data_IF_861921450226
#
_entry.id   IF_861921450226
#
_cell.length_a   1.000
_cell.length_b   1.000
_cell.length_c   1.000
_cell.angle_alpha   90.00
_cell.angle_beta   90.00
_cell.angle_gamma   90.00
#
_symmetry.space_group_name_H-M   'P 1'
#
loop_
_entity.id
_entity.type
_entity.pdbx_description
1 polymer ?
#
# COMPACT_ATOMS: atom_id res chain seq x y z
N UNK A 1 -8.06 -18.10 21.26
CA UNK A 1 -6.84 -18.63 21.13
C UNK A 1 -6.61 -19.03 22.16
N UNK A 2 -5.88 -20.18 22.41
CA UNK A 2 -4.42 -20.79 23.52
C UNK A 2 -3.44 -19.29 23.62
N UNK A 3 -2.70 -19.04 24.55
CA UNK A 3 -1.30 -18.35 24.37
C UNK A 3 -0.43 -19.17 24.26
N UNK A 4 0.90 -18.75 24.07
CA UNK A 4 1.98 -19.24 24.33
C UNK A 4 2.99 -19.93 25.18
N UNK A 5 3.26 -21.07 25.13
CA UNK A 5 4.35 -22.12 25.85
C UNK A 5 5.15 -21.15 26.33
N UNK A 6 5.30 -21.10 27.94
CA UNK A 6 7.23 -20.83 28.12
C UNK A 6 8.24 -21.41 27.77
N UNK A 7 8.17 -21.84 26.44
CA UNK A 7 9.35 -23.04 25.51
C UNK A 7 9.11 -21.70 24.18
N UNK A 8 7.94 -21.71 24.16
CA UNK A 8 7.76 -20.60 22.79
C UNK A 8 8.00 -19.49 22.96
N UNK A 9 7.50 -18.76 23.67
CA UNK A 9 7.78 -17.61 24.47
C UNK A 9 9.81 -17.08 24.65
N UNK A 10 10.49 -18.05 25.22
CA UNK A 10 11.54 -17.93 25.24
C UNK A 10 12.47 -18.03 23.96
N UNK A 11 12.01 -18.73 23.07
CA UNK A 11 12.52 -18.57 22.06
C UNK A 11 12.21 -16.94 21.03
N UNK A 12 10.96 -17.10 21.10
CA UNK A 12 10.63 -15.68 20.56
C UNK A 12 11.58 -14.83 21.37
N UNK A 13 11.89 -14.38 22.95
CA UNK A 13 12.50 -13.72 23.19
C UNK A 13 14.20 -13.60 22.57
N UNK A 14 14.88 -14.79 22.25
CA UNK A 14 15.74 -14.94 21.68
C UNK A 14 15.88 -14.81 20.68
N UNK A 15 15.27 -14.64 19.49
CA UNK A 15 15.18 -14.25 18.36
C UNK A 15 14.80 -12.77 17.99
N UNK A 16 14.22 -12.22 19.10
CA UNK A 16 13.50 -10.91 19.30
C UNK A 16 14.76 -9.80 19.35
N UNK A 17 15.69 -10.77 20.32
CA UNK A 17 16.81 -10.05 21.13
C UNK A 17 17.74 -9.87 19.52
N UNK A 18 18.07 -11.20 19.38
CA UNK A 18 19.27 -11.52 17.99
C UNK A 18 18.94 -10.21 16.78
N UNK A 19 17.59 -9.95 16.30
CA UNK A 19 17.03 -8.95 15.48
C UNK A 19 17.76 -7.36 15.85
N UNK A 20 17.62 -7.16 17.19
CA UNK A 20 17.42 -5.65 17.65
C UNK A 20 18.61 -5.61 18.20
N UNK A 21 19.51 -6.71 18.33
CA UNK A 21 20.99 -6.55 18.55
C UNK A 21 21.95 -6.36 17.04
N UNK A 22 21.28 -6.68 16.20
CA UNK A 22 21.72 -5.88 14.24
C UNK A 22 21.47 -4.56 14.27
N UNK A 23 19.88 -3.89 14.64
CA UNK A 23 20.03 -2.76 13.80
C UNK A 23 20.75 -2.02 15.52
N UNK A 24 20.77 -2.42 16.57
CA UNK A 24 21.36 -1.56 17.49
C UNK A 24 22.93 -1.05 17.48
N UNK A 25 23.69 -2.49 16.84
CA UNK A 25 24.85 -1.89 16.12
C UNK A 25 25.67 -1.73 14.85
N UNK A 26 23.87 -1.02 14.28
CA UNK A 26 24.35 -0.58 13.16
C UNK A 26 23.85 1.12 13.70
N UNK A 27 23.74 1.66 14.55
CA UNK A 27 23.50 2.75 14.82
C UNK A 27 22.10 3.55 14.82
N UNK A 28 21.33 2.10 15.31
CA UNK A 28 19.54 2.70 15.12
C UNK A 28 19.18 2.41 16.91
N UNK A 29 18.91 3.50 17.07
CA UNK A 29 18.24 4.18 18.48
C UNK A 29 16.67 3.19 18.41
N UNK A 30 16.77 2.72 19.61
CA UNK A 30 15.52 1.51 20.19
C UNK A 30 14.20 2.67 20.72
N UNK A 31 12.92 2.57 19.74
CA UNK A 31 11.81 3.24 20.07
C UNK A 31 11.06 2.32 20.69
N UNK A 32 9.55 2.63 21.66
CA UNK A 32 8.66 2.18 21.71
C UNK A 32 7.21 2.78 21.60
N UNK A 33 7.27 3.10 20.04
CA UNK A 33 5.96 3.97 19.82
C UNK A 33 4.47 3.02 20.80
N UNK A 34 3.53 4.02 20.76
CA UNK A 34 2.18 3.94 21.59
C UNK A 34 2.16 2.71 20.45
N UNK A 35 1.07 1.90 21.34
CA UNK A 35 -0.08 0.58 20.78
C UNK A 35 -1.30 1.37 20.11
N UNK A 36 -1.62 2.01 21.04
CA UNK A 36 -3.19 2.77 20.84
C UNK A 36 -2.97 3.98 20.27
N UNK A 37 -3.33 4.16 18.63
CA UNK A 37 -3.12 5.60 18.22
C UNK A 37 -4.32 6.13 17.52
N UNK A 38 -4.24 7.05 17.19
CA UNK A 38 -5.50 7.91 16.37
C UNK A 38 -5.82 7.28 15.16
N UNK A 39 -7.04 7.26 15.01
CA UNK A 39 -7.03 5.94 13.80
C UNK A 39 -7.32 6.80 12.19
N UNK A 40 -7.45 8.25 12.29
CA UNK A 40 -7.41 9.42 10.82
C UNK A 40 -6.50 8.62 10.31
N UNK A 41 -4.90 8.76 11.31
CA UNK A 41 -3.84 8.50 10.49
C UNK A 41 -3.64 7.32 9.44
N UNK A 42 -4.29 6.34 9.97
CA UNK A 42 -3.99 4.69 9.44
C UNK A 42 -5.52 5.29 8.32
N UNK A 43 -6.61 5.52 8.83
CA UNK A 43 -7.86 5.86 7.92
C UNK A 43 -7.59 6.42 6.65
N UNK A 44 -6.62 7.39 6.54
CA UNK A 44 -6.45 8.73 5.21
C UNK A 44 -5.35 8.36 4.88
N UNK A 45 -4.41 7.79 5.40
CA UNK A 45 -3.13 7.39 4.69
C UNK A 45 -2.49 6.00 4.44
N UNK A 46 -3.50 5.24 5.18
CA UNK A 46 -2.68 3.67 4.68
C UNK A 46 -3.89 3.28 3.39
N UNK A 47 -3.14 2.24 2.59
CA UNK A 47 -4.41 1.36 1.71
C UNK A 47 -5.54 1.10 2.30
N UNK A 48 -6.53 0.66 1.22
CA UNK A 48 -7.68 0.12 1.57
C UNK A 48 -7.18 -1.04 2.44
N UNK A 49 -6.69 -1.90 2.19
CA UNK A 49 -6.34 -3.17 3.05
C UNK A 49 -6.22 -2.67 4.41
N UNK A 50 -5.09 -1.96 4.77
CA UNK A 50 -4.92 -1.94 6.16
C UNK A 50 -6.35 -1.24 6.78
N UNK A 51 -6.50 -0.26 6.43
CA UNK A 51 -7.99 0.27 6.42
C UNK A 51 -9.05 -0.52 7.52
N UNK A 52 -9.54 -1.76 6.19
CA UNK A 52 -10.37 -2.74 6.48
C UNK A 52 -10.05 -3.76 7.50
N UNK A 53 -8.92 -3.93 7.70
CA UNK A 53 -8.22 -4.55 8.69
C UNK A 53 -7.86 -3.70 9.84
N UNK A 54 -8.11 -2.80 10.50
CA UNK A 54 -7.78 -1.87 11.29
C UNK A 54 -8.90 -2.28 12.52
N UNK A 55 -8.02 -2.21 13.49
CA UNK A 55 -9.23 -2.29 15.09
C UNK A 55 -9.53 -1.15 15.60
N UNK A 56 -10.62 -0.36 15.18
CA UNK A 56 -11.28 0.95 15.43
C UNK A 56 -12.15 0.85 16.62
N UNK A 57 -11.94 1.99 17.16
CA UNK A 57 -12.57 1.99 19.01
C UNK A 57 -13.22 3.66 19.53
N UNK A 58 -13.26 4.13 20.08
CA UNK A 58 -14.12 5.25 20.50
C UNK A 58 -13.52 5.01 22.07
N UNK A 59 -12.69 6.44 22.54
CA UNK A 59 -12.77 6.52 23.90
C UNK A 59 -13.65 6.92 24.90
N UNK A 60 -14.00 7.33 25.53
CA UNK A 60 -14.74 7.80 26.70
C UNK A 60 -15.74 9.32 25.56
N UNK A 61 -14.44 10.09 25.39
CA UNK A 61 -14.48 11.57 25.06
C UNK A 61 -15.10 11.39 23.34
N UNK A 62 -15.47 10.45 23.16
CA UNK A 62 -15.75 10.33 21.37
C UNK A 62 -14.66 10.25 20.58
N UNK A 63 -13.26 10.49 20.65
CA UNK A 63 -12.07 10.51 19.70
C UNK A 63 -12.21 8.58 19.30
N UNK A 64 -12.18 8.86 17.98
CA UNK A 64 -11.52 7.68 17.28
C UNK A 64 -10.57 7.17 17.36
N UNK A 65 -10.32 5.94 18.08
CA UNK A 65 -8.56 5.70 18.36
C UNK A 65 -8.54 3.78 17.37
N UNK A 66 -7.13 3.53 17.80
CA UNK A 66 -7.21 1.96 16.73
C UNK A 66 -6.18 1.53 17.89
N UNK A 67 -6.04 0.25 17.23
CA UNK A 67 -5.33 -0.76 17.91
C UNK A 67 -3.65 -0.37 16.65
N UNK A 68 -2.93 -0.11 16.81
CA UNK A 68 -2.08 0.13 15.35
C UNK A 68 -1.47 -1.42 14.76
N UNK A 69 -1.87 -1.15 12.91
CA UNK A 69 -1.98 -2.00 12.42
C UNK A 69 -0.40 -2.20 11.96
N UNK A 70 0.28 -1.52 11.81
CA UNK A 70 1.74 -1.38 11.74
C UNK A 70 2.62 -0.21 12.70
N UNK A 71 4.17 -0.59 12.57
CA UNK A 71 4.73 0.11 13.15
C UNK A 71 5.77 1.44 12.82
N UNK A 72 5.77 1.10 11.53
CA UNK A 72 6.14 2.32 10.46
C UNK A 72 5.55 3.64 11.14
N UNK A 73 4.17 3.58 10.67
CA UNK A 73 3.35 4.82 10.93
C UNK A 73 3.29 5.52 12.61
N UNK A 74 3.44 4.66 13.36
CA UNK A 74 3.65 5.51 14.68
C UNK A 74 5.54 5.70 14.62
N UNK A 75 5.93 4.98 14.37
CA UNK A 75 7.79 5.61 14.35
C UNK A 75 7.99 7.45 13.69
N UNK A 76 7.23 6.97 12.40
CA UNK A 76 6.84 8.59 12.06
C UNK A 76 6.51 9.59 13.00
N UNK A 77 4.98 9.36 13.31
CA UNK A 77 4.54 10.02 14.15
C UNK A 77 5.48 10.34 15.22
N UNK A 78 6.29 9.65 15.86
CA UNK A 78 7.63 9.36 17.08
C UNK A 78 8.58 10.58 16.66
N UNK A 79 8.56 10.44 15.12
CA UNK A 79 9.85 11.27 14.74
C UNK A 79 9.43 12.53 14.61
N UNK A 80 8.47 13.19 14.23
CA UNK A 80 8.12 14.48 14.16
C UNK A 80 7.50 15.15 15.30
N UNK A 81 7.05 14.18 16.35
CA UNK A 81 7.00 14.77 17.49
C UNK A 81 8.27 15.23 18.57
N UNK A 82 9.31 14.70 18.37
CA UNK A 82 10.53 14.36 19.09
C UNK A 82 11.53 15.36 18.48
N UNK A 83 11.60 15.45 17.19
CA UNK A 83 12.71 16.09 16.33
C UNK A 83 12.44 17.48 15.99
N UNK A 84 13.03 18.99 16.25
CA UNK A 84 12.30 20.06 15.74
C UNK A 84 12.94 19.93 14.66
N UNK A 85 13.77 19.36 13.61
CA UNK A 85 14.07 19.52 12.65
C UNK A 85 14.19 18.03 11.66
N UNK A 86 12.97 17.64 11.04
CA UNK A 86 12.80 16.14 10.82
C UNK A 86 13.70 15.63 9.43
N UNK A 87 14.34 16.78 9.04
CA UNK A 87 15.38 16.46 7.85
C UNK A 87 16.36 16.17 8.20
N UNK A 88 16.88 16.28 9.92
CA UNK A 88 18.16 15.35 10.36
C UNK A 88 18.14 14.48 10.11
N UNK A 89 19.31 13.60 10.23
CA UNK A 89 19.55 12.02 9.73
C UNK A 89 18.97 11.65 10.71
N UNK A 90 18.35 10.40 11.14
CA UNK A 90 17.69 9.86 12.59
C UNK A 90 17.55 8.66 12.28
N UNK A 91 17.65 7.45 13.14
CA UNK A 91 17.54 5.93 13.01
C UNK A 91 16.88 5.52 13.85
N UNK A 92 16.08 4.82 13.54
CA UNK A 92 15.29 4.08 15.08
C UNK A 92 14.89 2.68 14.65
N UNK A 93 15.06 2.23 15.49
CA UNK A 93 14.31 0.40 15.16
C UNK A 93 13.20 0.54 16.28
N UNK A 94 12.73 -0.66 16.75
CA UNK A 94 11.55 -0.99 17.29
C UNK A 94 11.14 -2.49 17.36
N UNK A 95 10.46 -2.99 18.20
CA UNK A 95 9.90 -4.35 18.42
C UNK A 95 8.55 -3.76 19.15
N UNK A 96 7.60 -4.62 18.92
CA UNK A 96 6.04 -4.85 19.05
C UNK A 96 5.02 -5.25 18.94
N UNK A 97 4.28 -5.34 19.45
CA UNK A 97 2.94 -6.22 19.00
C UNK A 97 2.06 -5.26 17.71
N UNK A 98 1.65 -5.42 16.73
CA UNK A 98 0.57 -4.97 15.66
C UNK A 98 -0.03 -5.88 16.05
N UNK A 99 -1.18 -5.48 15.02
CA UNK A 99 -3.24 -5.81 15.21
C UNK A 99 -3.67 -5.64 14.01
N UNK A 100 -4.21 -6.76 13.38
CA UNK A 100 -4.92 -6.23 12.18
C UNK A 100 -5.90 -7.98 11.97
N UNK A 101 -6.79 -7.28 11.54
CA UNK A 101 -8.09 -8.67 11.23
C UNK A 101 -7.50 -8.97 10.14
N UNK A 102 -7.50 -10.76 10.78
CA UNK A 102 -7.12 -11.71 9.60
C UNK A 102 -7.64 -11.57 8.19
N UNK A 103 -7.12 -11.86 7.27
CA UNK A 103 -7.72 -12.14 6.13
C UNK A 103 -8.13 -13.47 5.74
N UNK A 104 -7.33 -13.95 6.15
CA UNK A 104 -7.97 -15.72 6.37
C UNK A 104 -8.67 -16.38 8.31
N UNK A 105 -9.08 -17.19 8.64
CA UNK A 105 -9.45 -18.05 9.87
C UNK A 105 -8.72 -18.18 10.75
N UNK A 106 -7.13 -18.25 10.12
CA UNK A 106 -6.17 -18.90 10.96
C UNK A 106 -5.21 -18.18 11.16
N UNK A 107 -5.22 -16.58 10.36
CA UNK A 107 -4.04 -15.88 10.27
C UNK A 107 -4.35 -15.24 11.67
N UNK A 108 -3.07 -15.08 12.87
CA UNK A 108 -2.97 -13.63 14.30
C UNK A 108 -3.51 -12.88 14.09
N UNK A 109 -4.14 -12.46 14.88
CA UNK A 109 -4.92 -11.13 14.92
C UNK A 109 -3.61 -9.88 15.47
N UNK A 110 -2.86 -10.60 16.49
CA UNK A 110 -2.14 -9.61 16.63
C UNK A 110 -0.65 -11.11 16.41
N UNK A 111 0.57 -10.05 16.27
CA UNK A 111 1.78 -10.74 15.80
C UNK A 111 2.86 -9.65 15.73
N UNK A 112 3.99 -10.19 16.57
CA UNK A 112 5.31 -9.25 16.55
C UNK A 112 6.32 -8.94 15.33
N UNK A 113 6.24 -7.28 15.36
CA UNK A 113 6.84 -6.38 14.32
C UNK A 113 7.69 -5.42 14.53
N UNK A 114 9.10 -6.49 14.12
CA UNK A 114 10.76 -5.88 14.40
C UNK A 114 10.68 -4.90 13.02
N UNK A 115 11.54 -3.63 13.60
CA UNK A 115 11.45 -3.07 11.90
C UNK A 115 12.84 -2.19 12.28
N UNK A 116 13.12 -1.26 11.01
CA UNK A 116 14.08 0.25 11.24
C UNK A 116 13.26 0.96 9.63
N UNK A 117 13.76 2.09 11.10
CA UNK A 117 13.04 3.56 9.93
C UNK A 117 14.39 4.53 9.95
N UNK A 118 14.67 5.05 9.13
CA UNK A 118 15.92 6.08 8.46
C UNK A 118 15.40 7.17 8.05
N UNK A 119 15.50 8.08 8.80
CA UNK A 119 14.89 9.81 8.41
C UNK A 119 16.01 10.70 7.86
N UNK A 120 15.47 11.81 7.07
CA UNK A 120 16.73 12.88 7.30
C UNK A 120 17.71 12.40 5.76
N UNK A 121 17.87 11.07 5.50
CA UNK A 121 19.12 10.72 4.78
C UNK A 121 18.03 11.21 3.41
N UNK A 122 19.38 12.00 2.49
CA UNK A 122 19.10 11.93 0.73
C UNK A 122 18.78 10.41 0.52
N UNK A 123 17.82 10.26 -0.68
CA UNK A 123 17.67 8.91 -1.20
C UNK A 123 18.83 8.62 -2.17
N UNK A 124 19.55 7.72 -1.60
CA UNK A 124 20.74 7.21 -1.92
C UNK A 124 20.47 5.36 -1.36
N UNK A 125 20.91 4.86 -3.11
CA UNK A 125 20.96 3.54 -3.74
C UNK A 125 21.72 3.09 -2.74
N UNK A 126 22.97 3.42 -1.87
CA UNK A 126 23.75 2.67 -0.75
C UNK A 126 22.91 2.65 0.54
N UNK A 127 22.34 3.65 0.62
CA UNK A 127 21.54 3.63 1.99
C UNK A 127 20.00 2.54 1.90
N UNK A 128 19.77 2.34 1.15
CA UNK A 128 18.27 1.19 0.38
C UNK A 128 19.36 0.17 0.47
N UNK A 129 20.48 -0.30 0.15
CA UNK A 129 21.37 -1.40 -0.12
C UNK A 129 21.34 -1.57 1.18
N UNK A 130 22.24 -0.52 2.07
CA UNK A 130 22.32 -1.02 3.78
C UNK A 130 21.53 -1.41 4.29
N UNK A 131 20.10 -0.78 4.31
CA UNK A 131 18.96 -1.08 4.99
C UNK A 131 18.32 -2.46 4.23
N UNK A 132 18.67 -2.94 2.88
CA UNK A 132 18.13 -4.85 2.92
C UNK A 132 19.12 -5.43 3.36
N UNK A 133 20.60 -4.87 3.22
CA UNK A 133 21.34 -5.58 3.90
C UNK A 133 21.33 -5.69 5.81
N UNK A 134 20.90 -5.04 6.19
CA UNK A 134 20.73 -5.08 7.40
C UNK A 134 19.06 -6.05 7.85
N UNK A 135 17.87 -5.91 7.22
CA UNK A 135 16.55 -6.51 6.97
C UNK A 135 17.66 -7.97 7.22
N UNK A 136 18.34 -8.78 5.92
CA UNK A 136 18.83 -9.87 5.77
C UNK A 136 19.87 -10.48 7.09
N UNK A 137 20.28 -9.31 7.45
CA UNK A 137 21.68 -9.91 9.10
C UNK A 137 20.54 -9.89 9.85
N UNK A 138 19.64 -9.30 9.94
CA UNK A 138 18.41 -9.06 11.22
C UNK A 138 18.09 -10.77 10.93
N UNK A 139 17.21 -11.39 9.95
CA UNK A 139 16.80 -12.62 9.84
C UNK A 139 17.25 -13.55 10.10
N UNK A 140 18.92 -13.99 9.86
CA UNK A 140 19.74 -14.93 9.59
C UNK A 140 20.52 -14.39 11.02
N UNK A 141 20.68 -13.64 11.73
CA UNK A 141 20.88 -13.35 13.31
C UNK A 141 19.91 -14.14 14.03
N UNK A 142 18.42 -14.14 14.02
CA UNK A 142 17.34 -14.96 14.35
C UNK A 142 17.47 -16.37 13.57
N UNK A 143 18.08 -16.60 13.05
CA UNK A 143 18.69 -18.35 12.78
C UNK A 143 17.94 -18.37 11.57
N UNK A 144 17.25 -17.64 10.21
CA UNK A 144 16.95 -18.39 8.88
C UNK A 144 17.90 -18.06 8.68
N UNK A 145 17.75 -19.42 7.28
CA UNK A 145 18.70 -19.49 6.30
C UNK A 145 17.67 -19.71 5.06
N UNK A 146 18.21 -19.75 4.13
CA UNK A 146 17.68 -20.06 2.30
C UNK A 146 17.95 -18.95 2.42
N UNK A 147 17.47 -17.50 2.57
CA UNK A 147 16.45 -16.50 2.17
C UNK A 147 16.51 -16.34 1.04
N UNK A 148 15.59 -16.10 0.24
CA UNK A 148 14.79 -15.38 -1.14
C UNK A 148 14.74 -14.10 -0.80
N UNK A 149 15.52 -13.10 -1.65
CA UNK A 149 15.21 -11.84 -1.57
C UNK A 149 14.46 -11.53 -3.02
N UNK A 150 13.76 -10.39 -2.70
CA UNK A 150 12.77 -10.07 -4.23
C UNK A 150 12.56 -8.83 -4.29
N UNK A 151 13.19 -8.25 -4.97
CA UNK A 151 13.19 -7.26 -5.35
C UNK A 151 12.39 -6.39 -6.40
N UNK A 152 11.20 -5.47 -6.37
CA UNK A 152 10.43 -4.94 -7.55
C UNK A 152 10.64 -3.40 -7.25
N UNK A 153 10.59 -3.06 -8.75
CA UNK A 153 11.22 -1.15 -9.10
C UNK A 153 9.81 -1.01 -9.85
N UNK A 154 9.00 0.27 -8.79
CA UNK A 154 8.05 1.15 -9.28
C UNK A 154 8.43 2.40 -10.28
N UNK A 155 9.63 2.81 -10.31
CA UNK A 155 10.13 3.13 -11.19
C UNK A 155 10.13 2.94 -13.06
N UNK A 156 10.60 1.64 -13.00
CA UNK A 156 10.51 1.21 -14.14
C UNK A 156 8.62 1.20 -15.00
N UNK A 157 7.54 0.74 -13.62
CA UNK A 157 6.53 0.46 -14.31
C UNK A 157 5.47 2.17 -14.48
N UNK A 158 6.34 3.00 -13.82
CA UNK A 158 5.48 4.52 -14.36
C UNK A 158 6.24 4.70 -14.91
N UNK A 159 7.65 4.78 -15.46
CA UNK A 159 8.15 5.34 -17.15
C UNK A 159 7.69 4.48 -18.16
N UNK A 160 7.29 2.81 -17.99
CA UNK A 160 6.66 2.46 -19.05
C UNK A 160 5.20 3.48 -19.53
N UNK A 161 4.26 3.69 -18.36
CA UNK A 161 2.98 4.56 -17.63
C UNK A 161 3.16 5.90 -18.76
N UNK A 162 4.20 6.34 -17.76
CA UNK A 162 4.90 8.20 -18.87
C UNK A 162 4.37 7.52 -20.35
N UNK A 163 4.95 6.88 -20.92
CA UNK A 163 5.73 7.00 -22.31
C UNK A 163 4.27 6.54 -23.26
N UNK A 164 3.61 6.05 -22.38
CA UNK A 164 2.00 5.92 -22.97
C UNK A 164 1.25 7.35 -23.54
N UNK A 165 0.25 6.81 -24.56
CA UNK A 165 -0.37 7.71 -24.88
C UNK A 165 -1.84 7.63 -24.72
N UNK A 166 -1.97 8.37 -23.26
CA UNK A 166 -3.18 7.89 -22.50
C UNK A 166 -3.87 8.82 -21.00
N UNK A 167 -4.59 8.96 -21.00
CA UNK A 167 -4.77 9.95 -20.06
C UNK A 167 -4.72 10.21 -18.23
N UNK A 168 -3.91 10.87 -18.32
CA UNK A 168 -3.77 10.89 -16.54
C UNK A 168 -4.40 10.48 -15.60
N UNK A 169 -5.35 10.39 -15.60
CA UNK A 169 -6.99 9.94 -15.13
C UNK A 169 -6.42 8.06 -14.81
N UNK A 170 -6.26 7.48 -16.15
CA UNK A 170 -5.91 6.20 -16.29
C UNK A 170 -4.84 6.24 -15.80
N UNK A 171 -3.61 6.64 -15.60
CA UNK A 171 -2.37 6.06 -15.54
C UNK A 171 -2.37 6.17 -13.64
N UNK A 172 -3.29 7.48 -13.11
CA UNK A 172 -3.48 7.47 -11.46
C UNK A 172 -4.27 6.07 -11.21
N UNK A 173 -5.14 5.89 -11.75
CA UNK A 173 -5.70 4.57 -11.70
C UNK A 173 -5.01 3.42 -11.70
N UNK A 174 -4.21 3.38 -12.99
CA UNK A 174 -3.13 1.89 -13.12
C UNK A 174 -2.71 1.34 -12.18
N UNK A 175 -1.51 2.75 -11.40
CA UNK A 175 -0.41 2.84 -10.61
C UNK A 175 -1.25 2.56 -8.94
N UNK A 176 -2.15 3.18 -8.81
CA UNK A 176 -3.06 2.75 -7.71
C UNK A 176 -3.43 1.15 -7.66
N UNK A 177 -4.12 0.80 -8.59
CA UNK A 177 -4.18 -0.71 -8.77
C UNK A 177 -3.43 -1.62 -8.81
N UNK A 178 -1.83 -1.35 -9.10
CA UNK A 178 -0.88 -1.98 -9.52
C UNK A 178 -0.60 -3.38 -8.09
N UNK A 179 -1.00 -2.99 -7.32
CA UNK A 179 -0.47 -3.47 -5.84
C UNK A 179 -1.24 -5.12 -5.88
N UNK A 180 -2.97 -5.18 -6.71
CA UNK A 180 -4.23 -5.78 -6.72
C UNK A 180 -4.42 -6.46 -8.18
N UNK A 181 -3.87 -7.66 -7.96
CA UNK A 181 -3.37 -7.91 -9.42
C UNK A 181 -4.59 -8.54 -10.12
N UNK A 182 -5.83 -8.70 -9.65
CA UNK A 182 -6.99 -9.15 -10.05
C UNK A 182 -7.83 -7.58 -10.54
N UNK A 183 -8.09 -6.58 -9.81
CA UNK A 183 -8.69 -5.57 -10.28
C UNK A 183 -7.66 -4.61 -10.89
N UNK A 184 -6.35 -4.65 -10.94
CA UNK A 184 -5.19 -4.62 -12.11
C UNK A 184 -5.76 -4.92 -13.19
N UNK A 185 -5.74 -5.93 -13.69
CA UNK A 185 -6.42 -6.67 -14.72
C UNK A 185 -7.70 -6.35 -15.25
N UNK A 186 -8.79 -6.31 -13.98
CA UNK A 186 -10.04 -5.62 -14.53
C UNK A 186 -9.81 -4.50 -15.11
N UNK A 187 -9.34 -3.36 -14.69
CA UNK A 187 -8.77 -1.92 -14.70
C UNK A 187 -8.31 -2.09 -16.08
N UNK A 188 -7.69 -2.77 -16.70
CA UNK A 188 -6.67 -2.80 -17.99
C UNK A 188 -8.19 -3.16 -18.84
N UNK A 189 -8.61 -3.92 -18.63
CA UNK A 189 -9.26 -4.76 -19.98
C UNK A 189 -10.63 -3.59 -19.90
N UNK A 190 -11.08 -3.41 -18.93
CA UNK A 190 -12.15 -1.78 -19.21
C UNK A 190 -11.23 -1.00 -20.07
N UNK A 191 -10.19 -0.15 -20.04
CA UNK A 191 -9.38 0.70 -20.80
C UNK A 191 -8.83 0.18 -22.46
N UNK A 192 -9.11 -1.17 -21.79
CA UNK A 192 -8.68 -1.90 -23.43
C UNK A 192 -10.10 -2.08 -24.52
N UNK A 193 -11.37 -1.74 -23.99
CA UNK A 193 -12.91 -2.12 -24.49
C UNK A 193 -13.21 -0.69 -24.59
N UNK A 194 -14.04 0.07 -25.78
CA UNK A 194 -15.03 0.63 -25.95
C UNK A 194 -15.76 0.84 -25.15
N UNK A 195 -16.38 1.86 -24.25
CA UNK A 195 -16.92 2.12 -23.24
C UNK A 195 -18.46 1.76 -23.73
N UNK A 196 -18.97 1.72 -24.94
CA UNK A 196 -20.52 1.33 -25.24
C UNK A 196 -21.58 0.44 -24.82
N UNK A 197 -20.58 -0.52 -23.81
CA UNK A 197 -21.39 -1.57 -23.78
C UNK A 197 -21.67 -1.67 -21.94
N UNK A 198 -20.99 -0.90 -21.40
CA UNK A 198 -21.58 -1.01 -19.26
C UNK A 198 -22.84 -0.24 -19.49
N UNK A 199 -23.55 -1.25 -19.63
CA UNK A 199 -25.11 -0.93 -18.89
C UNK A 199 -25.37 -1.08 -17.23
N UNK A 200 -24.54 -0.61 -16.51
CA UNK A 200 -25.30 -0.85 -15.06
C UNK A 200 -26.49 0.33 -14.75
N UNK A 201 -27.06 -0.09 -13.76
CA UNK A 201 -28.04 0.72 -12.98
C UNK A 201 -27.55 2.20 -12.58
N UNK A 202 -26.58 2.43 -12.90
CA UNK A 202 -25.95 3.46 -12.55
C UNK A 202 -25.70 3.92 -13.68
N UNK A 203 -25.84 4.04 -15.06
CA UNK A 203 -25.66 4.04 -16.17
C UNK A 203 -26.78 5.39 -16.88
N UNK A 204 -28.20 5.48 -16.09
CA UNK A 204 -28.99 5.87 -16.16
C UNK A 204 -28.98 7.07 -15.65
N UNK A 205 -28.18 7.26 -14.70
CA UNK A 205 -28.14 8.68 -14.11
C UNK A 205 -27.01 9.42 -14.35
N UNK A 206 -25.84 8.70 -15.30
CA UNK A 206 -24.75 9.20 -15.84
C UNK A 206 -24.91 9.60 -16.83
N UNK A 207 -25.96 9.25 -17.74
CA UNK A 207 -26.55 9.59 -18.91
C UNK A 207 -27.12 11.22 -18.79
N UNK A 208 -27.62 11.33 -17.89
CA UNK A 208 -28.10 12.69 -17.14
C UNK A 208 -27.18 14.10 -17.40
N UNK A 209 -26.44 13.43 -16.69
CA UNK A 209 -25.03 14.36 -16.75
C UNK A 209 -24.46 15.14 -17.67
N UNK A 210 -24.48 14.20 -19.29
CA UNK A 210 -23.92 15.00 -19.72
C UNK A 210 -24.27 16.26 -20.36
N UNK A 211 -23.70 17.35 -20.52
CA UNK A 211 -23.30 18.61 -20.63
C UNK A 211 -23.27 19.10 -19.58
N UNK A 212 -23.93 19.18 -18.03
CA UNK A 212 -23.98 19.57 -16.91
C UNK A 212 -22.84 19.57 -16.31
N UNK A 213 -22.65 20.60 -15.26
CA UNK A 213 -21.68 20.32 -14.06
C UNK A 213 -21.72 19.35 -13.56
N UNK A 214 -21.00 17.92 -13.49
CA UNK A 214 -21.05 17.05 -13.16
C UNK A 214 -20.91 17.00 -11.72
N UNK A 215 -20.41 17.56 -11.27
CA UNK A 215 -19.91 18.14 -9.79
C UNK A 215 -21.58 18.29 -8.54
N UNK A 216 -21.86 19.69 -9.54
CA UNK A 216 -23.01 20.43 -8.61
C UNK A 216 -24.22 18.92 -8.94
N UNK A 217 -24.33 18.83 -10.01
CA UNK A 217 -25.79 17.76 -10.25
C UNK A 217 -25.50 16.37 -9.47
N UNK A 218 -24.19 16.23 -9.27
CA UNK A 218 -24.33 14.69 -8.42
C UNK A 218 -24.35 15.27 -7.09
N UNK A 219 -23.51 16.20 -6.32
CA UNK A 219 -24.10 16.87 -4.92
C UNK A 219 -25.88 16.93 -5.00
N UNK A 220 -26.42 17.43 -5.61
CA UNK A 220 -27.82 17.60 -5.35
C UNK A 220 -29.07 16.64 -5.67
N UNK A 221 -27.92 15.60 -6.76
CA UNK A 221 -29.32 13.79 -6.72
C UNK A 221 -28.27 13.38 -4.98
N UNK A 222 -27.46 13.59 -4.53
CA UNK A 222 -27.02 12.69 -3.02
C UNK A 222 -27.78 13.58 -2.33
N UNK A 223 -28.02 14.84 -1.96
CA UNK A 223 -28.50 15.65 -1.26
C UNK A 223 -30.24 15.49 -1.39
N UNK A 224 -30.70 15.06 -2.62
CA UNK A 224 -32.67 14.77 -2.75
C UNK A 224 -32.57 13.36 -2.38
N UNK A 225 -31.42 12.38 -2.25
CA UNK A 225 -31.75 11.06 -1.98
C UNK A 225 -31.70 10.61 -0.38
N UNK A 226 -31.61 11.61 0.55
CA UNK A 226 -30.67 11.38 1.88
C UNK A 226 -30.54 10.34 2.62
N UNK A 227 -29.35 10.16 1.27
CA UNK A 227 -28.59 8.99 1.84
C UNK A 227 -27.90 9.42 2.79
N UNK A 228 -27.68 9.14 4.22
CA UNK A 228 -26.79 9.36 5.02
C UNK A 228 -25.43 8.36 4.67
N UNK A 229 -24.71 9.04 4.53
CA UNK A 229 -22.83 8.86 3.55
C UNK A 229 -22.82 8.45 4.95
N UNK A 230 -22.88 7.43 5.32
CA UNK A 230 -21.96 6.51 6.35
C UNK A 230 -20.12 5.91 5.61
N UNK A 231 -20.68 6.93 4.90
CA UNK A 231 -18.80 5.55 4.64
C UNK A 231 -17.81 7.46 4.25
N UNK A 232 -16.96 7.28 4.91
CA UNK A 232 -15.52 8.10 4.75
C UNK A 232 -15.31 9.32 3.43
N UNK A 233 -16.53 8.96 2.32
CA UNK A 233 -15.90 9.86 1.31
C UNK A 233 -16.87 10.92 1.30
N UNK A 234 -16.32 12.50 1.12
CA UNK A 234 -16.70 13.47 0.54
C UNK A 234 -17.56 13.32 -0.73
N UNK A 235 -19.00 14.22 -0.59
CA UNK A 235 -19.48 14.39 -2.32
C UNK A 235 -18.94 14.75 -3.34
N UNK A 236 -17.89 15.93 -3.29
CA UNK A 236 -17.02 15.92 -3.95
C UNK A 236 -16.24 15.12 -4.37
N UNK A 237 -15.46 13.91 -3.55
CA UNK A 237 -14.91 12.96 -4.55
C UNK A 237 -15.84 11.90 -5.15
N UNK A 238 -17.43 11.88 -4.61
CA UNK A 238 -17.42 11.17 -5.54
C UNK A 238 -18.57 11.68 -6.87
N UNK A 239 -19.01 12.64 -6.72
CA UNK A 239 -19.03 13.96 -7.94
C UNK A 239 -17.69 13.68 -9.08
N UNK A 240 -16.68 13.83 -8.22
CA UNK A 240 -15.39 13.82 -9.05
C UNK A 240 -15.26 12.62 -10.30
N UNK A 241 -15.01 11.33 -9.39
CA UNK A 241 -15.30 10.22 -9.83
C UNK A 241 -16.32 9.84 -10.51
N UNK A 242 -17.28 10.08 -10.65
CA UNK A 242 -18.24 10.12 -11.27
C UNK A 242 -18.11 10.93 -13.27
N UNK A 243 -17.57 12.44 -12.58
CA UNK A 243 -16.80 13.31 -13.85
C UNK A 243 -15.66 12.32 -14.35
N UNK A 244 -15.40 11.89 -14.15
CA UNK A 244 -14.06 10.44 -14.54
C UNK A 244 -14.48 9.78 -15.58
N UNK A 245 -16.10 8.80 -14.79
CA UNK A 245 -16.32 7.77 -15.68
C UNK A 245 -16.69 8.30 -16.55
N UNK A 246 -17.34 9.90 -16.98
CA UNK A 246 -18.55 10.21 -17.80
C UNK A 246 -17.22 10.61 -18.86
N UNK A 247 -16.00 11.05 -18.77
CA UNK A 247 -14.88 11.62 -19.41
C UNK A 247 -14.09 10.12 -20.27
N UNK A 248 -13.95 8.88 -19.35
CA UNK A 248 -13.95 7.45 -19.53
C UNK A 248 -14.70 7.09 -21.21
N UNK A 249 -16.03 7.66 -21.24
CA UNK A 249 -16.93 7.16 -22.45
C UNK A 249 -16.48 7.86 -24.04
N UNK A 250 -16.20 9.00 -23.76
CA UNK A 250 -15.20 9.47 -24.75
C UNK A 250 -14.03 9.62 -25.24
N UNK A 251 -13.24 8.29 -24.60
CA UNK A 251 -12.08 8.30 -24.42
C UNK A 251 -11.84 6.99 -25.85
N UNK A 252 -10.30 7.25 -26.55
CA UNK A 252 -10.05 5.94 -27.14
C UNK A 252 -9.82 4.95 -26.69
N UNK A 253 -10.08 3.97 -26.32
CA UNK A 253 -9.90 2.56 -25.98
C UNK A 253 -8.02 2.60 -26.37
N UNK A 254 -7.07 2.06 -25.27
CA UNK A 254 -6.01 1.67 -25.52
C UNK A 254 -5.56 0.98 -26.07
N UNK A 255 -4.64 0.97 -26.81
CA UNK A 255 -4.39 0.37 -28.00
C UNK A 255 -3.83 -0.57 -27.68
N UNK A 256 -3.64 -2.17 -28.58
CA UNK A 256 -3.73 -3.44 -28.71
C UNK A 256 -2.09 -3.54 -27.89
N UNK A 257 -0.96 -2.82 -28.35
CA UNK A 257 0.02 -2.66 -28.22
C UNK A 257 0.66 -2.47 -27.04
N UNK A 258 0.28 -1.12 -26.57
CA UNK A 258 0.15 -0.67 -24.89
C UNK A 258 -0.11 -1.54 -24.30
N UNK A 259 -1.77 -2.29 -24.24
CA UNK A 259 -2.06 -3.53 -23.49
C UNK A 259 -0.43 -4.77 -23.30
N UNK A 260 -0.41 -5.00 -24.32
CA UNK A 260 0.53 -6.15 -24.29
C UNK A 260 2.09 -5.55 -23.74
N UNK A 261 2.43 -4.33 -24.10
CA UNK A 261 3.50 -4.15 -23.25
C UNK A 261 3.35 -4.13 -21.42
N UNK A 262 1.69 -3.71 -21.35
CA UNK A 262 1.68 -3.74 -19.51
C UNK A 262 1.47 -4.89 -19.21
N UNK A 263 1.41 -6.03 -19.92
CA UNK A 263 1.10 -7.68 -20.02
C UNK A 263 2.52 -8.18 -19.97
N UNK A 264 3.51 -7.59 -21.01
CA UNK A 264 4.85 -8.39 -21.05
C UNK A 264 5.56 -7.97 -19.29
N UNK A 265 5.69 -6.63 -19.26
CA UNK A 265 6.14 -5.88 -18.16
C UNK A 265 5.70 -6.48 -17.12
N UNK A 266 4.29 -6.92 -16.46
CA UNK A 266 3.56 -7.78 -15.47
C UNK A 266 4.69 -9.32 -15.20
N UNK A 267 5.06 -9.93 -16.59
CA UNK A 267 5.60 -11.22 -16.38
C UNK A 267 7.27 -10.68 -16.37
N UNK A 268 7.69 -9.86 -16.18
CA UNK A 268 9.43 -9.52 -15.79
C UNK A 268 9.30 -10.15 -14.60
N UNK A 269 10.01 -11.28 -14.67
CA UNK A 269 10.68 -12.04 -13.05
C UNK A 269 12.20 -12.72 -13.87
N UNK A 270 12.57 -12.28 -12.73
CA UNK A 270 14.30 -13.47 -13.30
C UNK A 270 15.42 -12.83 -12.06
N UNK A 271 16.03 -13.65 -12.05
CA UNK A 271 17.48 -13.04 -11.24
C UNK A 271 17.83 -11.68 -11.83
N UNK A 272 18.91 -10.52 -11.08
CA UNK A 272 18.59 -9.34 -11.22
C UNK A 272 19.85 -9.28 -12.17
N UNK A 273 20.96 -10.00 -12.67
CA UNK A 273 21.71 -9.74 -14.12
C UNK A 273 20.98 -9.85 -15.00
N UNK A 274 20.07 -11.09 -14.82
CA UNK A 274 19.58 -11.43 -16.34
C UNK A 274 18.33 -10.21 -16.73
N UNK A 275 17.47 -9.60 -15.91
CA UNK A 275 16.60 -8.47 -15.75
C UNK A 275 17.44 -7.54 -16.37
N UNK A 276 18.66 -6.96 -15.94
CA UNK A 276 19.01 -5.66 -16.19
C UNK A 276 20.44 -6.04 -17.38
N UNK A 277 20.68 -7.00 -18.16
CA UNK A 277 21.35 -7.31 -19.20
C UNK A 277 20.36 -7.45 -20.29
N UNK A 278 19.00 -7.36 -20.18
CA UNK A 278 18.50 -7.54 -21.11
C UNK A 278 17.98 -8.70 -21.35
N UNK A 279 18.54 -9.91 -21.50
CA UNK A 279 18.59 -11.35 -21.95
C UNK A 279 17.14 -11.86 -20.73
N UNK A 280 16.32 -12.42 -22.52
CA UNK A 280 15.33 -13.13 -22.08
C UNK A 280 15.06 -13.69 -20.68
N UNK A 281 14.10 -13.61 -19.58
CA UNK A 281 14.25 -14.16 -18.49
C UNK A 281 13.70 -15.55 -18.61
N UNK A 282 14.35 -16.73 -18.24
CA UNK A 282 13.69 -17.59 -18.43
C UNK A 282 12.30 -17.88 -17.65
N UNK A 283 11.24 -18.29 -18.32
CA UNK A 283 9.57 -18.31 -18.15
C UNK A 283 9.78 -19.30 -16.80
N UNK A 284 9.88 -19.03 -15.85
CA UNK A 284 9.84 -20.15 -14.54
C UNK A 284 8.14 -19.79 -14.06
N UNK A 285 7.33 -20.97 -14.34
CA UNK A 285 5.94 -20.47 -14.00
C UNK A 285 5.72 -20.18 -12.12
N UNK A 286 5.59 -19.08 -12.01
CA UNK A 286 5.12 -19.00 -10.50
C UNK A 286 3.58 -18.54 -10.30
N UNK A 287 2.91 -19.06 -9.80
CA UNK A 287 1.76 -18.45 -9.90
C UNK A 287 1.66 -17.45 -8.74
N UNK A 288 0.61 -17.00 -9.45
CA UNK A 288 0.10 -15.67 -8.15
C UNK A 288 -1.40 -16.09 -8.51
#
# INVERSE_FOLDING_TARGET
>A
MAGKTSLHRAALERQNAAIMAVFERAGFDQIQPDIIQPADIFLERSGEDIRARTFVFNDPAGNELCLRPDLTVPACRYHLSHTKTPETETKYCYLGPAFRFPDELLSPQEFTQAGLEWFGDKADIAAEARVIKLAVSALEAAGLTGLKVSLGDLGLFNALLEDMPMPERWRRRLRHQFWRPQAFRNLLDTFAKPARNQRSSISANIDSLEGRDAVAETSRMLADQKLNLVTLRSVEDIASRLAEKLADRSEQPLAEMMVVAIESYLKVSGALTDVTSGSKPSARRQGF
#
